data_IF_957371975620
#
_entry.id   IF_957371975620
#
_cell.length_a   1.000
_cell.length_b   1.000
_cell.length_c   1.000
_cell.angle_alpha   90.00
_cell.angle_beta   90.00
_cell.angle_gamma   90.00
#
_symmetry.space_group_name_H-M   'P 1'
#
loop_
_entity.id
_entity.type
_entity.pdbx_description
1 polymer ?
#
# COMPACT_ATOMS: atom_id res chain seq x y z
N UNK A 1 29.24 -18.34 -19.18
CA UNK A 1 28.25 -17.14 -18.04
C UNK A 1 28.85 -17.36 -16.65
N UNK A 2 28.71 -16.08 -16.48
CA UNK A 2 29.88 -16.38 -14.91
C UNK A 2 29.35 -16.70 -13.58
N UNK A 3 29.95 -17.05 -13.00
CA UNK A 3 28.97 -17.75 -11.72
C UNK A 3 27.97 -17.06 -11.12
N UNK A 4 28.47 -15.59 -10.69
CA UNK A 4 27.97 -14.11 -10.46
C UNK A 4 26.57 -14.16 -11.77
N UNK A 5 26.56 -14.76 -12.77
CA UNK A 5 25.28 -13.84 -13.88
C UNK A 5 24.49 -14.83 -13.70
N UNK A 6 24.74 -16.18 -13.62
CA UNK A 6 24.12 -17.34 -13.24
C UNK A 6 23.02 -17.21 -11.68
N UNK A 7 23.94 -16.77 -10.91
CA UNK A 7 23.61 -16.50 -9.03
C UNK A 7 22.15 -15.42 -9.24
N UNK A 8 22.68 -14.34 -10.27
CA UNK A 8 21.79 -12.84 -10.25
C UNK A 8 20.50 -13.44 -11.14
N UNK A 9 20.95 -14.20 -11.97
CA UNK A 9 19.47 -14.69 -13.05
C UNK A 9 18.58 -15.60 -12.19
N UNK A 10 19.49 -16.44 -10.90
CA UNK A 10 18.49 -17.51 -10.39
C UNK A 10 17.45 -16.98 -9.56
N UNK A 11 18.25 -15.62 -9.02
CA UNK A 11 17.35 -14.57 -7.81
C UNK A 11 16.69 -13.62 -8.51
N UNK A 12 17.21 -13.26 -9.42
CA UNK A 12 16.08 -12.65 -10.43
C UNK A 12 14.78 -12.99 -10.93
N UNK A 13 14.68 -14.39 -11.09
CA UNK A 13 13.78 -15.37 -11.14
C UNK A 13 12.66 -15.75 -10.39
N UNK A 14 13.01 -15.63 -9.11
CA UNK A 14 12.69 -16.02 -7.73
C UNK A 14 12.01 -14.08 -7.07
N UNK A 15 12.78 -13.47 -7.11
CA UNK A 15 11.99 -12.30 -6.86
C UNK A 15 10.78 -11.84 -7.18
N UNK A 16 9.97 -10.96 -7.07
CA UNK A 16 8.16 -10.20 -7.10
C UNK A 16 8.37 -9.31 -6.38
N UNK A 17 8.21 -8.39 -7.04
CA UNK A 17 8.27 -6.64 -6.66
C UNK A 17 7.74 -5.39 -7.69
N UNK A 18 7.90 -4.35 -7.37
CA UNK A 18 8.19 -3.52 -8.35
C UNK A 18 9.48 -3.53 -9.21
N UNK A 19 9.46 -3.15 -10.43
CA UNK A 19 10.35 -3.85 -10.94
C UNK A 19 11.94 -2.95 -10.84
N UNK A 20 11.48 -1.68 -10.30
CA UNK A 20 12.72 -0.62 -10.28
C UNK A 20 13.55 -0.75 -8.73
N UNK A 21 12.28 -1.35 -7.71
CA UNK A 21 12.98 -1.68 -6.22
C UNK A 21 13.84 -3.00 -6.64
N UNK A 22 13.23 -3.76 -7.68
CA UNK A 22 13.80 -5.06 -7.77
C UNK A 22 15.17 -5.21 -8.56
N UNK A 23 15.34 -4.36 -9.66
CA UNK A 23 16.49 -3.74 -10.14
C UNK A 23 18.17 -3.05 -9.22
N UNK A 24 17.15 -2.24 -8.27
CA UNK A 24 17.74 -1.79 -7.54
C UNK A 24 18.36 -2.75 -6.13
N UNK A 25 18.21 -4.09 -6.12
CA UNK A 25 18.03 -4.74 -4.66
C UNK A 25 19.56 -6.14 -5.61
N UNK A 26 19.04 -6.27 -6.83
CA UNK A 26 20.21 -7.27 -8.33
C UNK A 26 21.07 -6.22 -8.51
N UNK A 27 21.12 -5.11 -8.40
CA UNK A 27 22.15 -4.66 -9.04
C UNK A 27 23.38 -4.57 -7.48
N UNK A 28 23.07 -3.84 -6.59
CA UNK A 28 23.68 -4.27 -5.12
C UNK A 28 24.00 -6.10 -5.12
N UNK A 29 23.34 -6.31 -5.17
CA UNK A 29 23.68 -8.13 -4.98
C UNK A 29 24.73 -8.25 -6.00
N UNK A 30 24.74 -8.07 -7.44
CA UNK A 30 26.11 -7.94 -8.10
C UNK A 30 26.78 -7.48 -7.65
N UNK A 31 27.29 -5.63 -7.21
CA UNK A 31 28.24 -5.35 -6.84
C UNK A 31 28.73 -5.67 -5.95
N UNK A 32 28.13 -6.36 -4.86
CA UNK A 32 28.82 -7.22 -3.87
C UNK A 32 29.32 -8.39 -3.84
N UNK A 33 28.98 -9.11 -4.89
CA UNK A 33 29.02 -10.00 -5.29
C UNK A 33 30.54 -9.86 -6.06
N UNK A 34 30.61 -8.67 -6.78
CA UNK A 34 31.74 -8.27 -7.52
C UNK A 34 32.81 -8.08 -6.76
N UNK A 35 32.82 -7.51 -5.81
CA UNK A 35 33.77 -6.60 -4.84
C UNK A 35 33.83 -7.87 -4.01
N UNK A 36 33.48 -9.40 -3.31
CA UNK A 36 33.72 -10.40 -3.22
C UNK A 36 35.15 -10.94 -3.99
N UNK A 37 34.35 -11.41 -5.21
CA UNK A 37 35.83 -12.13 -6.18
C UNK A 37 36.59 -11.05 -6.44
N UNK A 38 36.87 -10.05 -6.70
CA UNK A 38 37.50 -9.16 -6.61
C UNK A 38 39.01 -9.06 -5.29
N UNK A 39 38.00 -9.22 -4.27
CA UNK A 39 39.37 -9.25 -2.81
C UNK A 39 39.74 -11.06 -2.94
N UNK A 40 39.14 -12.21 -3.42
CA UNK A 40 39.37 -13.37 -3.82
C UNK A 40 41.14 -13.17 -4.78
N UNK A 41 40.17 -12.54 -5.89
CA UNK A 41 41.37 -12.79 -7.03
C UNK A 41 42.42 -11.26 -6.31
N UNK A 42 42.60 -11.02 -5.32
CA UNK A 42 43.70 -10.28 -5.00
C UNK A 42 44.70 -11.08 -4.26
N UNK A 43 43.85 -12.35 -3.33
CA UNK A 43 44.34 -12.85 -2.85
C UNK A 43 45.28 -14.38 -3.47
N UNK A 44 45.41 -14.13 -4.67
CA UNK A 44 45.49 -15.08 -5.54
C UNK A 44 44.92 -16.04 -6.36
N UNK A 45 44.09 -16.14 -6.30
CA UNK A 45 42.76 -16.92 -6.94
C UNK A 45 42.35 -16.77 -7.93
N UNK A 46 42.06 -17.74 -8.67
CA UNK A 46 41.86 -17.48 -10.36
C UNK A 46 40.62 -17.21 -10.08
N UNK A 47 40.15 -16.27 -11.71
CA UNK A 47 38.63 -15.14 -11.77
C UNK A 47 37.14 -16.02 -11.93
N UNK A 48 37.21 -17.43 -12.23
CA UNK A 48 36.58 -18.62 -12.67
C UNK A 48 36.48 -18.89 -10.90
N UNK A 49 37.36 -19.82 -9.74
CA UNK A 49 37.08 -20.06 -8.55
C UNK A 49 36.48 -18.73 -7.73
N UNK A 50 37.25 -17.82 -8.10
CA UNK A 50 36.99 -16.83 -7.26
C UNK A 50 35.66 -16.17 -7.21
N UNK A 51 34.81 -15.85 -8.45
CA UNK A 51 33.29 -16.40 -8.54
C UNK A 51 32.62 -16.78 -7.58
N UNK A 52 32.94 -18.58 -7.90
CA UNK A 52 32.61 -19.68 -7.36
C UNK A 52 32.35 -19.38 -5.93
N UNK A 53 33.69 -19.22 -4.84
CA UNK A 53 33.80 -18.71 -3.84
C UNK A 53 32.86 -17.62 -3.30
N UNK A 54 33.11 -16.02 -4.23
CA UNK A 54 31.71 -15.48 -3.62
C UNK A 54 30.42 -15.66 -3.51
N UNK A 55 29.99 -16.35 -4.44
CA UNK A 55 28.87 -16.93 -4.74
C UNK A 55 28.48 -18.69 -3.50
N UNK A 56 29.34 -18.81 -3.15
CA UNK A 56 29.14 -19.62 -1.91
C UNK A 56 29.34 -19.18 -0.71
N UNK A 57 29.69 -17.64 -0.44
CA UNK A 57 30.25 -17.13 1.08
C UNK A 57 28.64 -16.60 0.88
N UNK A 58 28.48 -15.95 -0.47
CA UNK A 58 27.19 -15.01 -0.48
C UNK A 58 25.69 -16.04 -0.31
N UNK A 59 25.94 -16.84 -0.18
CA UNK A 59 24.96 -18.15 0.59
C UNK A 59 24.32 -18.77 -0.65
N UNK A 60 22.95 -19.63 -0.14
CA UNK A 60 22.01 -20.08 -0.79
C UNK A 60 21.04 -19.16 -1.12
N UNK A 61 21.25 -19.16 -2.65
CA UNK A 61 20.29 -18.26 -3.58
C UNK A 61 18.51 -18.06 -3.04
N UNK A 62 18.10 -19.29 -2.11
CA UNK A 62 16.84 -19.30 -1.86
C UNK A 62 16.83 -18.58 -0.40
N UNK A 63 17.18 -18.62 0.20
CA UNK A 63 17.88 -17.60 1.35
C UNK A 63 17.78 -16.35 1.33
N UNK A 64 18.87 -16.01 0.63
CA UNK A 64 18.89 -14.27 -0.49
C UNK A 64 17.31 -14.32 -0.42
N UNK A 65 16.53 -14.69 -1.88
CA UNK A 65 15.77 -14.18 -2.32
C UNK A 65 14.77 -13.97 -1.15
N UNK A 66 14.35 -14.81 0.22
CA UNK A 66 13.45 -14.58 1.10
C UNK A 66 13.41 -13.27 1.81
N UNK A 67 14.89 -13.59 1.80
CA UNK A 67 15.40 -11.93 2.76
C UNK A 67 14.81 -10.44 1.92
N UNK A 68 15.63 -10.88 0.64
CA UNK A 68 15.04 -9.84 -0.91
C UNK A 68 13.78 -9.74 -0.88
N UNK A 69 13.28 -10.67 -0.68
CA UNK A 69 11.47 -10.45 -0.87
C UNK A 69 10.54 -10.30 0.15
N UNK A 70 11.53 -9.93 1.59
CA UNK A 70 10.96 -9.30 2.86
C UNK A 70 11.03 -8.03 2.40
N UNK A 71 12.33 -7.27 1.68
CA UNK A 71 12.60 -5.81 1.51
C UNK A 71 11.34 -5.32 0.02
N UNK A 72 11.41 -6.10 -0.47
CA UNK A 72 10.42 -5.68 -1.44
C UNK A 72 9.21 -5.72 -1.17
N UNK A 73 8.91 -6.20 -0.25
CA UNK A 73 7.51 -6.71 0.43
C UNK A 73 7.45 -4.93 1.61
N UNK A 74 8.25 -5.01 2.06
CA UNK A 74 8.45 -3.36 2.55
C UNK A 74 8.10 -2.12 1.78
N UNK A 75 8.79 -1.93 0.69
CA UNK A 75 9.11 -1.05 0.05
C UNK A 75 7.30 -1.09 -1.04
N UNK A 76 7.08 -2.17 -1.40
CA UNK A 76 5.67 -2.07 -1.90
C UNK A 76 4.33 -1.98 -0.85
N UNK A 77 4.74 -1.90 0.35
CA UNK A 77 3.54 -1.76 1.61
C UNK A 77 3.28 -0.01 1.76
N UNK A 78 4.72 0.52 1.62
CA UNK A 78 4.74 1.52 1.83
C UNK A 78 3.66 2.35 1.23
N UNK A 79 4.04 2.32 -0.60
CA UNK A 79 3.52 2.53 -1.38
C UNK A 79 1.57 2.88 -0.90
N UNK A 80 1.30 1.49 -0.64
CA UNK A 80 -0.44 1.90 -0.41
C UNK A 80 -0.50 2.41 0.80
N UNK A 81 0.05 2.72 1.48
CA UNK A 81 0.26 3.97 2.55
C UNK A 81 -0.35 5.06 2.06
N UNK A 82 0.77 5.54 1.41
CA UNK A 82 -0.08 6.86 0.40
C UNK A 82 -1.25 7.27 -0.34
N UNK A 83 -1.73 5.93 -0.62
CA UNK A 83 -2.64 5.89 -1.23
C UNK A 83 -4.10 5.83 -0.57
N UNK A 84 -3.79 5.31 0.79
CA UNK A 84 -4.93 5.99 1.72
C UNK A 84 -4.77 7.28 2.39
N UNK A 85 -3.56 7.90 2.50
CA UNK A 85 -2.75 9.55 2.86
C UNK A 85 -3.62 9.93 1.86
N UNK A 86 -3.49 10.21 0.92
CA UNK A 86 -3.84 10.86 -0.79
C UNK A 86 -4.88 10.66 -1.24
N UNK A 87 -5.39 9.37 -1.28
CA UNK A 87 -6.30 8.99 -2.39
C UNK A 87 -7.85 9.63 -1.78
N UNK A 88 -7.82 9.17 -0.46
CA UNK A 88 -9.36 8.91 0.48
C UNK A 88 -9.22 11.08 0.76
N UNK A 89 -8.42 11.50 0.95
CA UNK A 89 -8.85 13.09 1.30
C UNK A 89 -8.88 13.63 -0.47
N UNK A 90 -8.09 13.11 -1.16
CA UNK A 90 -8.23 13.75 -2.84
C UNK A 90 -9.52 13.70 -3.59
N UNK A 91 -10.05 12.04 -3.32
CA UNK A 91 -11.83 11.67 -3.48
C UNK A 91 -12.83 13.01 -3.28
N UNK A 92 -12.43 12.91 -1.83
CA UNK A 92 -13.54 13.39 -0.61
C UNK A 92 -13.50 14.97 -1.52
N UNK A 93 -12.28 15.57 -1.48
CA UNK A 93 -12.45 17.02 -2.31
C UNK A 93 -13.12 17.29 -3.53
N UNK A 94 -12.45 16.03 -4.32
CA UNK A 94 -13.12 16.07 -5.32
C UNK A 94 -14.57 16.31 -5.32
N UNK A 95 -15.18 15.00 -4.94
CA UNK A 95 -16.66 14.98 -4.77
C UNK A 95 -17.35 16.40 -4.17
N UNK A 96 -16.66 16.95 -3.06
CA UNK A 96 -17.28 18.50 -2.89
C UNK A 96 -16.96 19.00 -3.51
N UNK A 97 -16.08 19.33 -4.58
CA UNK A 97 -15.90 20.45 -5.89
C UNK A 97 -16.89 19.84 -6.66
N UNK A 98 -16.87 18.66 -6.95
CA UNK A 98 -18.18 18.48 -8.03
C UNK A 98 -19.41 18.68 -7.72
N UNK A 99 -19.76 18.55 -6.09
CA UNK A 99 -20.86 19.27 -5.79
C UNK A 99 -20.84 20.47 -5.48
N UNK A 100 -20.37 21.38 -5.64
CA UNK A 100 -20.19 22.99 -5.37
C UNK A 100 -20.46 23.19 -6.56
N UNK A 101 -19.98 22.85 -8.05
CA UNK A 101 -20.17 23.27 -9.32
C UNK A 101 -21.48 22.45 -9.93
N UNK A 102 -22.16 21.81 -9.86
CA UNK A 102 -23.15 20.88 -10.07
C UNK A 102 -24.60 20.69 -9.49
N UNK A 103 -24.74 20.96 -7.92
CA UNK A 103 -25.35 21.36 -7.29
C UNK A 103 -25.42 22.70 -6.56
N UNK A 104 -24.57 23.47 -6.33
CA UNK A 104 -24.06 24.36 -5.42
C UNK A 104 -24.25 24.47 -4.03
N UNK A 105 -24.30 25.23 -3.14
CA UNK A 105 -24.71 25.06 -1.67
C UNK A 105 -26.37 24.34 -1.28
N UNK A 106 -25.64 23.55 -0.25
CA UNK A 106 -26.66 22.83 0.77
C UNK A 106 -27.94 23.88 1.01
N UNK A 107 -27.67 25.00 1.55
CA UNK A 107 -28.44 26.05 1.80
C UNK A 107 -29.96 26.65 0.89
N UNK A 108 -29.76 25.74 -0.59
CA UNK A 108 -30.44 26.30 -1.75
C UNK A 108 -31.83 24.99 -1.70
N UNK A 109 -31.84 24.06 -0.66
CA UNK A 109 -32.39 22.79 -0.68
C UNK A 109 -33.99 23.38 0.40
N UNK A 110 -33.86 24.65 0.70
CA UNK A 110 -34.52 24.96 1.85
C UNK A 110 -35.53 24.11 2.38
N UNK A 111 -34.89 22.87 3.10
CA UNK A 111 -35.25 22.47 4.47
C UNK A 111 -34.87 22.36 5.36
N UNK A 112 -35.08 22.34 6.44
CA UNK A 112 -33.99 22.48 7.79
C UNK A 112 -34.02 20.58 8.24
N UNK A 113 -32.88 20.31 8.14
CA UNK A 113 -32.52 18.91 8.32
C UNK A 113 -32.84 18.57 9.49
N UNK A 114 -33.25 17.34 9.93
CA UNK A 114 -33.66 16.87 11.36
C UNK A 114 -32.04 16.69 12.21
N UNK A 115 -31.66 16.68 13.91
CA UNK A 115 -30.63 16.95 14.42
C UNK A 115 -30.16 15.49 13.99
N UNK A 116 -30.99 14.05 14.09
CA UNK A 116 -30.25 13.01 13.90
C UNK A 116 -29.58 12.96 12.58
N UNK A 117 -29.89 13.63 11.62
CA UNK A 117 -29.88 13.64 10.37
C UNK A 117 -27.81 14.63 10.60
N UNK A 118 -28.32 15.71 11.32
CA UNK A 118 -27.02 16.38 11.58
C UNK A 118 -25.80 15.39 11.89
N UNK A 119 -26.06 14.43 13.60
CA UNK A 119 -25.26 13.91 13.78
C UNK A 119 -24.57 13.20 12.85
N UNK A 120 -25.33 12.26 11.94
CA UNK A 120 -24.61 11.61 10.67
C UNK A 120 -23.33 12.46 10.06
N UNK A 121 -23.99 13.42 9.54
CA UNK A 121 -23.26 14.51 8.66
C UNK A 121 -22.10 14.28 9.34
N UNK A 122 -21.94 14.98 10.91
CA UNK A 122 -20.76 15.41 11.82
C UNK A 122 -19.68 14.31 12.19
N UNK A 123 -20.67 12.58 11.90
CA UNK A 123 -20.00 11.31 12.35
C UNK A 123 -19.34 11.09 11.25
N UNK A 124 -19.75 11.14 9.99
CA UNK A 124 -19.09 10.83 8.39
C UNK A 124 -17.77 11.74 8.42
N UNK A 125 -18.42 12.90 8.50
CA UNK A 125 -16.81 14.54 8.61
C UNK A 125 -16.14 13.56 9.35
N UNK A 126 -15.94 13.19 10.70
CA UNK A 126 -14.85 12.52 11.49
C UNK A 126 -14.17 11.06 10.67
N UNK A 127 -15.61 10.44 10.54
CA UNK A 127 -14.59 9.25 9.52
C UNK A 127 -13.57 9.36 8.51
N UNK A 128 -14.26 10.19 8.02
CA UNK A 128 -13.23 10.31 6.47
C UNK A 128 -11.84 10.77 7.20
N UNK A 129 -11.55 11.56 7.82
CA UNK A 129 -10.56 12.19 8.31
C UNK A 129 -9.84 10.93 8.92
N UNK A 130 -10.36 9.72 9.70
CA UNK A 130 -9.65 8.76 10.44
C UNK A 130 -8.66 7.96 9.59
N UNK A 131 -9.51 7.83 8.28
CA UNK A 131 -8.18 6.88 7.35
C UNK A 131 -7.15 7.15 6.75
N UNK A 132 -6.52 8.79 6.79
CA UNK A 132 -5.65 9.13 6.45
C UNK A 132 -4.75 9.09 7.58
N UNK A 133 -5.25 9.88 8.53
CA UNK A 133 -4.19 9.89 10.19
C UNK A 133 -3.79 8.30 10.48
N UNK A 134 -4.83 6.76 10.18
CA UNK A 134 -4.41 5.91 10.55
C UNK A 134 -3.06 5.72 9.53
N UNK A 135 -2.76 6.01 8.18
CA UNK A 135 -1.85 6.06 7.38
C UNK A 135 -0.80 6.82 7.60
N UNK A 136 -0.81 7.61 7.65
CA UNK A 136 0.21 8.60 8.57
C UNK A 136 0.67 7.61 10.13
N UNK A 137 0.54 7.53 11.19
CA UNK A 137 0.99 6.62 12.04
C UNK A 137 1.49 5.91 11.52
N UNK A 138 0.96 4.64 10.72
CA UNK A 138 1.59 3.81 10.32
C UNK A 138 2.60 3.75 9.44
N UNK A 139 3.07 4.79 8.85
CA UNK A 139 3.96 5.51 7.79
C UNK A 139 5.11 6.06 8.83
N UNK A 140 4.55 6.34 9.54
CA UNK A 140 5.42 6.99 10.49
C UNK A 140 6.71 5.90 11.62
N UNK A 141 5.36 4.65 11.96
CA UNK A 141 5.62 4.13 12.85
C UNK A 141 6.31 2.63 11.87
N UNK A 142 6.19 2.79 10.30
CA UNK A 142 7.19 1.79 9.74
C UNK A 142 8.54 2.14 9.65
N UNK A 143 8.67 3.39 9.62
CA UNK A 143 9.83 4.53 9.46
C UNK A 143 10.55 4.29 10.75
N UNK A 144 10.17 3.97 12.02
CA UNK A 144 10.67 3.97 13.05
C UNK A 144 11.28 2.71 14.02
N UNK A 145 10.16 1.94 13.60
CA UNK A 145 10.36 0.68 13.78
C UNK A 145 10.97 -0.27 12.53
N UNK A 146 10.97 0.11 11.20
CA UNK A 146 11.64 -0.67 10.76
C UNK A 146 13.07 -1.30 10.38
N UNK A 147 13.97 -0.34 11.66
CA UNK A 147 15.06 -0.41 12.15
C UNK A 147 15.09 -1.47 13.54
N UNK A 148 14.05 -2.33 13.61
CA UNK A 148 14.05 -3.01 15.11
C UNK A 148 12.63 -4.02 15.30
N UNK A 149 11.74 -4.20 13.74
CA UNK A 149 11.40 -5.45 13.40
C UNK A 149 11.50 -6.23 12.28
N UNK A 150 11.11 -7.23 12.73
CA UNK A 150 11.88 -8.50 10.90
C UNK A 150 10.61 -7.92 10.19
N UNK A 151 10.92 -7.73 8.31
CA UNK A 151 10.37 -7.32 7.66
C UNK A 151 8.80 -7.93 7.21
N UNK A 152 8.84 -9.18 8.15
CA UNK A 152 7.15 -9.92 8.12
C UNK A 152 6.41 -9.65 8.83
N UNK A 153 6.41 -9.01 10.11
CA UNK A 153 5.71 -7.93 11.24
C UNK A 153 5.00 -7.15 10.71
N UNK A 154 6.39 -6.28 10.14
CA UNK A 154 5.93 -4.84 9.28
C UNK A 154 4.96 -4.78 8.01
N UNK A 155 5.30 -5.68 7.16
CA UNK A 155 4.33 -6.33 6.20
C UNK A 155 3.12 -6.17 7.03
N UNK A 156 2.80 -7.37 7.84
CA UNK A 156 1.14 -7.34 8.54
C UNK A 156 0.17 -6.51 9.27
N UNK A 157 1.46 -5.52 10.02
CA UNK A 157 0.79 -4.39 10.29
C UNK A 157 0.26 -3.37 9.20
N UNK A 158 1.25 -3.38 8.83
CA UNK A 158 0.49 -2.37 7.20
C UNK A 158 -0.63 -2.70 6.70
N UNK A 159 -0.80 -4.20 6.09
CA UNK A 159 -2.22 -4.77 6.04
C UNK A 159 -3.32 -4.49 6.50
N UNK A 160 -3.11 -4.58 8.29
CA UNK A 160 -3.74 -4.64 8.96
C UNK A 160 -4.13 -2.89 9.18
N UNK A 161 -3.54 -2.25 9.27
CA UNK A 161 -3.83 -0.57 8.97
C UNK A 161 -4.69 -0.26 7.76
N UNK A 162 -3.86 -0.39 6.60
CA UNK A 162 -4.50 -0.21 5.56
C UNK A 162 -6.41 -0.98 5.67
N UNK A 163 -6.69 -2.30 5.66
CA UNK A 163 -7.76 -3.14 6.32
C UNK A 163 -8.58 -1.67 7.02
N UNK A 164 -7.70 -1.87 8.31
CA UNK A 164 -8.78 -0.69 8.78
C UNK A 164 -9.23 0.47 8.63
N UNK A 165 -7.85 1.32 7.70
CA UNK A 165 -8.99 2.66 6.88
C UNK A 165 -9.65 2.36 6.21
N UNK A 166 -9.66 1.50 5.50
CA UNK A 166 -10.32 1.16 4.23
C UNK A 166 -11.51 1.00 4.79
N UNK A 167 -12.08 -0.33 5.85
CA UNK A 167 -12.63 -0.60 6.53
C UNK A 167 -13.83 0.44 7.50
N UNK A 168 -12.96 1.77 7.96
CA UNK A 168 -13.55 3.02 8.28
C UNK A 168 -14.24 3.53 7.11
N UNK A 169 -13.68 3.89 6.31
CA UNK A 169 -14.11 4.72 4.97
C UNK A 169 -15.40 3.86 4.08
N UNK A 170 -15.57 2.97 4.11
CA UNK A 170 -16.92 2.34 3.73
C UNK A 170 -17.47 2.58 4.56
N UNK A 171 -17.26 2.27 6.35
CA UNK A 171 -18.50 2.08 7.11
C UNK A 171 -18.74 3.87 6.85
N UNK A 172 -18.15 4.86 6.75
CA UNK A 172 -18.28 6.12 6.64
C UNK A 172 -19.32 6.45 5.08
N UNK A 173 -18.97 6.06 4.41
CA UNK A 173 -19.97 5.74 3.05
C UNK A 173 -21.18 5.05 3.57
N UNK A 174 -20.94 4.16 4.09
CA UNK A 174 -22.31 3.34 4.45
C UNK A 174 -23.46 4.24 5.22
N UNK A 175 -22.98 4.56 5.96
CA UNK A 175 -23.48 5.53 7.29
C UNK A 175 -23.96 7.10 6.70
N UNK A 176 -23.81 7.17 5.60
CA UNK A 176 -23.82 8.76 5.12
C UNK A 176 -24.92 8.07 3.87
N UNK A 177 -24.79 6.92 3.22
CA UNK A 177 -25.83 6.18 2.20
C UNK A 177 -27.47 5.96 2.83
N UNK A 178 -27.20 5.25 3.99
CA UNK A 178 -28.23 4.79 4.81
C UNK A 178 -28.72 5.89 5.30
N UNK A 179 -27.83 6.72 6.07
CA UNK A 179 -28.97 8.14 6.12
C UNK A 179 -29.66 9.63 5.43
N UNK A 180 -28.91 9.14 4.41
CA UNK A 180 -29.50 10.06 3.49
C UNK A 180 -30.68 9.58 2.96
N UNK A 181 -31.08 8.04 2.35
CA UNK A 181 -31.79 7.30 2.11
C UNK A 181 -33.19 7.29 3.11
N UNK A 182 -32.96 7.42 4.30
CA UNK A 182 -33.80 7.50 5.41
C UNK A 182 -34.56 8.47 5.48
N UNK A 183 -33.75 9.52 5.41
CA UNK A 183 -34.32 11.46 5.35
C UNK A 183 -35.33 11.37 4.21
N UNK A 184 -34.39 11.03 2.85
CA UNK A 184 -35.16 11.65 1.69
C UNK A 184 -34.30 10.55 0.44
N UNK A 185 -34.78 9.70 -0.24
CA UNK A 185 -34.17 8.81 -0.80
C UNK A 185 -34.02 9.85 -2.48
N UNK A 186 -34.73 10.61 -2.43
CA UNK A 186 -34.78 11.70 -3.68
C UNK A 186 -33.11 12.27 -3.73
N UNK A 187 -32.36 12.83 -2.46
CA UNK A 187 -31.11 13.23 -2.03
C UNK A 187 -30.31 12.77 -2.44
N UNK A 188 -30.43 10.97 -2.77
CA UNK A 188 -29.17 10.27 -3.54
C UNK A 188 -28.69 10.89 -4.67
N UNK A 189 -29.88 11.10 -5.68
CA UNK A 189 -29.28 12.11 -6.60
C UNK A 189 -28.98 13.28 -7.30
N UNK A 190 -27.66 13.35 -6.47
CA UNK A 190 -27.12 14.76 -6.56
C UNK A 190 -27.08 15.39 -7.83
N UNK A 191 -25.75 14.76 -9.11
CA UNK A 191 -25.29 14.97 -10.10
C UNK A 191 -24.80 13.67 -10.54
N UNK A 192 -24.77 13.63 -12.05
CA UNK A 192 -24.03 12.37 -13.00
C UNK A 192 -22.68 12.77 -12.27
N UNK A 193 -22.12 13.61 -12.35
CA UNK A 193 -20.63 13.54 -11.39
C UNK A 193 -20.18 13.43 -10.21
N UNK A 194 -21.23 13.54 -9.02
CA UNK A 194 -21.12 13.09 -7.73
C UNK A 194 -21.95 11.85 -7.82
N UNK A 195 -22.74 11.20 -8.45
CA UNK A 195 -22.50 9.68 -8.37
C UNK A 195 -21.22 8.69 -8.73
N UNK A 196 -20.92 9.38 -10.26
CA UNK A 196 -19.91 8.86 -10.62
C UNK A 196 -18.66 9.13 -9.17
N UNK A 197 -18.23 9.69 -9.12
CA UNK A 197 -17.26 9.56 -7.83
C UNK A 197 -17.49 9.53 -6.68
N UNK A 198 -18.82 9.32 -6.04
CA UNK A 198 -19.24 8.17 -5.17
C UNK A 198 -19.28 6.55 -5.30
N UNK A 199 -19.43 6.18 -6.53
CA UNK A 199 -19.37 5.25 -7.18
C UNK A 199 -17.60 4.73 -7.09
N UNK A 200 -16.90 5.98 -7.49
CA UNK A 200 -15.23 5.89 -7.86
C UNK A 200 -14.80 5.46 -6.13
N UNK A 201 -15.45 5.93 -5.00
CA UNK A 201 -14.62 6.09 -3.77
C UNK A 201 -14.95 4.74 -3.32
N UNK A 202 -16.53 4.29 -3.29
CA UNK A 202 -16.67 3.02 -2.53
C UNK A 202 -15.66 2.06 -3.42
N UNK A 203 -15.38 1.88 -5.00
CA UNK A 203 -14.92 0.84 -5.62
C UNK A 203 -13.08 0.96 -4.99
N UNK A 204 -12.65 2.32 -4.81
CA UNK A 204 -11.29 2.53 -4.44
C UNK A 204 -11.53 2.00 -2.99
N UNK A 205 -12.48 2.09 -2.49
CA UNK A 205 -12.33 1.43 -0.56
C UNK A 205 -12.16 -0.11 -1.07
N UNK A 206 -13.06 -0.40 -1.73
CA UNK A 206 -13.16 -1.84 -1.97
C UNK A 206 -11.51 -2.84 -2.42
N UNK A 207 -11.30 -1.82 -3.16
CA UNK A 207 -9.87 -2.27 -3.66
C UNK A 207 -8.67 -1.94 -2.83
N UNK A 208 -8.77 -1.40 -1.78
CA UNK A 208 -7.63 -1.07 -0.84
C UNK A 208 -8.30 -2.27 0.03
N UNK A 209 -9.55 -2.84 0.10
CA UNK A 209 -9.57 -3.85 0.98
C UNK A 209 -9.06 -5.08 0.65
N UNK A 210 -9.37 -5.47 -0.90
CA UNK A 210 -9.07 -7.03 -1.28
C UNK A 210 -7.58 -7.36 -0.86
N UNK A 211 -6.46 -6.75 -1.10
CA UNK A 211 -5.67 -7.23 -0.25
C UNK A 211 -5.24 -7.62 0.95
N UNK A 212 -5.95 -7.01 1.92
CA UNK A 212 -6.45 -7.46 3.32
C UNK A 212 -7.23 -8.23 3.41
N UNK A 213 -7.70 -8.91 2.39
CA UNK A 213 -8.56 -10.38 2.58
C UNK A 213 -7.77 -11.34 1.58
N UNK A 214 -7.09 -11.15 1.12
CA UNK A 214 -5.70 -12.18 0.13
C UNK A 214 -5.12 -12.78 1.16
N UNK A 215 -5.76 -13.70 1.56
CA UNK A 215 -5.15 -14.94 2.37
C UNK A 215 -4.39 -15.69 1.34
N UNK A 216 -2.81 -15.24 1.80
CA UNK A 216 -1.23 -15.88 0.73
C UNK A 216 -1.79 -17.21 1.87
N UNK A 217 -1.75 -18.60 1.45
CA UNK A 217 -1.66 -19.72 1.69
C UNK A 217 0.05 -19.58 1.72
N UNK A 218 1.17 -18.69 2.19
CA UNK A 218 2.12 -19.22 2.35
C UNK A 218 2.73 -18.86 4.07
N UNK A 219 2.38 -20.13 4.40
CA UNK A 219 2.72 -21.11 5.57
C UNK A 219 3.06 -22.57 4.81
N UNK A 220 2.84 -22.84 3.95
CA UNK A 220 2.75 -24.66 3.61
C UNK A 220 3.83 -24.36 1.99
N UNK A 221 4.88 -24.33 1.40
CA UNK A 221 5.64 -25.02 1.00
C UNK A 221 6.80 -24.80 1.57
#
# INVERSE_FOLDING_TARGET
MSAIDGYIGDLDARLRGSAAAKTDLLTEARDGLVDAAEAYREGGVDEAEAERRAVADFGPVAVIARDYQAELALRGDIGTLWKVIVGIPLIHVSWELARIWTYGDWSRSGKSNPEWYMSVIELFGVLVIVPPLIGVVALFGARRLGRRLDSVRLGLVTRWTVGAAASTNLLALLLLTVGTAALDPSRMNVSLACNVLAAGWAAFSLWLLAPAFRSRRLLAA
#
